data_IF_218018999497
#
_entry.id   IF_218018999497
#
_cell.length_a   1.000
_cell.length_b   1.000
_cell.length_c   1.000
_cell.angle_alpha   90.00
_cell.angle_beta   90.00
_cell.angle_gamma   90.00
#
_symmetry.space_group_name_H-M   'P 1'
#
loop_
_entity.id
_entity.type
_entity.pdbx_description
1 polymer ?
#
# COMPACT_ATOMS: atom_id res chain seq x y z
N UNK A 1 14.57 -23.08 -14.80
CA UNK A 1 13.80 -23.58 -15.80
C UNK A 1 14.05 -25.01 -15.42
N UNK A 2 14.68 -25.56 -15.50
CA UNK A 2 14.31 -27.55 -14.95
C UNK A 2 13.33 -27.54 -13.39
N UNK A 3 13.83 -26.95 -12.48
CA UNK A 3 12.61 -26.61 -11.25
C UNK A 3 11.21 -26.05 -11.86
N UNK A 4 11.29 -25.40 -12.52
CA UNK A 4 9.85 -25.31 -12.94
C UNK A 4 8.99 -25.64 -13.29
N UNK A 5 9.57 -26.86 -14.19
CA UNK A 5 9.01 -28.11 -14.84
C UNK A 5 9.01 -29.28 -13.94
N UNK A 6 9.96 -29.66 -12.53
CA UNK A 6 10.00 -30.55 -12.08
C UNK A 6 11.07 -31.64 -12.71
N UNK A 7 11.85 -30.76 -13.59
CA UNK A 7 13.01 -31.95 -13.79
C UNK A 7 14.02 -31.83 -12.59
N UNK A 8 15.03 -32.86 -13.27
CA UNK A 8 16.10 -32.98 -11.96
C UNK A 8 17.39 -32.02 -12.17
N UNK A 9 18.03 -31.07 -11.83
CA UNK A 9 18.47 -30.45 -12.39
C UNK A 9 19.95 -31.09 -12.53
N UNK A 10 21.01 -30.24 -13.51
CA UNK A 10 21.98 -31.03 -13.75
C UNK A 10 23.38 -29.88 -13.75
N UNK A 11 24.22 -29.64 -12.68
CA UNK A 11 25.40 -28.60 -12.38
C UNK A 11 26.71 -29.12 -13.03
N UNK A 12 26.68 -30.17 -13.66
CA UNK A 12 27.90 -30.50 -13.89
C UNK A 12 28.48 -29.81 -15.48
N UNK A 13 29.82 -28.54 -15.05
CA UNK A 13 30.13 -27.67 -16.12
C UNK A 13 30.54 -28.45 -17.18
N UNK A 14 31.09 -29.20 -17.07
CA UNK A 14 31.99 -30.08 -18.39
C UNK A 14 30.61 -30.59 -19.47
N UNK A 15 29.79 -31.31 -19.04
CA UNK A 15 28.63 -31.90 -19.64
C UNK A 15 27.46 -30.56 -20.20
N UNK A 16 27.38 -29.36 -19.63
CA UNK A 16 26.74 -27.83 -20.00
C UNK A 16 27.43 -27.72 -21.52
N UNK A 17 28.92 -27.63 -20.84
CA UNK A 17 29.90 -27.18 -22.05
C UNK A 17 29.74 -27.89 -23.13
N UNK A 18 29.85 -29.62 -23.33
CA UNK A 18 29.01 -30.17 -24.27
C UNK A 18 28.27 -30.16 -25.20
N UNK A 19 27.01 -29.86 -24.14
CA UNK A 19 25.86 -29.16 -24.99
C UNK A 19 25.62 -28.31 -25.34
N UNK A 20 26.12 -27.03 -25.11
CA UNK A 20 26.27 -25.91 -25.79
C UNK A 20 26.89 -25.83 -26.69
N UNK A 21 28.24 -26.42 -26.86
CA UNK A 21 29.20 -26.69 -28.06
C UNK A 21 28.25 -27.10 -29.54
N UNK A 22 27.52 -27.84 -28.86
CA UNK A 22 26.34 -28.60 -30.03
C UNK A 22 25.08 -27.85 -30.57
N UNK A 23 25.03 -26.32 -29.74
CA UNK A 23 23.59 -26.05 -29.87
C UNK A 23 24.25 -25.00 -31.41
N UNK A 24 23.71 -24.96 -32.77
CA UNK A 24 23.64 -24.25 -33.86
C UNK A 24 23.01 -22.88 -33.24
N UNK A 25 23.23 -21.58 -33.12
CA UNK A 25 22.71 -20.54 -32.81
C UNK A 25 22.01 -19.87 -34.14
N UNK A 26 21.15 -19.22 -34.21
CA UNK A 26 20.98 -18.42 -35.16
C UNK A 26 21.28 -17.05 -35.66
N UNK A 27 21.08 -17.01 -37.18
CA UNK A 27 21.99 -16.06 -37.43
C UNK A 27 21.07 -14.61 -36.77
N UNK A 28 21.20 -13.55 -36.45
CA UNK A 28 20.44 -12.50 -36.06
C UNK A 28 20.15 -11.30 -37.00
N UNK A 29 18.72 -11.30 -37.66
CA UNK A 29 18.17 -10.55 -38.85
C UNK A 29 17.93 -9.25 -38.21
N UNK A 30 17.89 -8.50 -38.42
CA UNK A 30 17.54 -7.13 -38.14
C UNK A 30 15.99 -6.98 -38.59
N UNK A 31 14.75 -6.88 -37.44
CA UNK A 31 13.42 -6.34 -38.28
C UNK A 31 13.21 -4.91 -38.42
N UNK A 32 12.45 -5.01 -39.48
CA UNK A 32 12.14 -3.29 -40.04
C UNK A 32 10.75 -2.91 -39.64
N UNK A 33 10.70 -1.87 -39.15
CA UNK A 33 9.41 -1.52 -38.58
C UNK A 33 9.28 -1.55 -36.65
N UNK A 34 10.04 -2.34 -36.41
CA UNK A 34 10.18 -1.95 -35.12
C UNK A 34 10.62 -0.62 -34.17
N UNK A 35 9.47 -0.24 -33.12
CA UNK A 35 9.82 1.47 -32.50
C UNK A 35 10.01 0.63 -31.17
N UNK A 36 11.31 1.73 -31.12
CA UNK A 36 11.72 1.96 -29.77
C UNK A 36 11.52 3.06 -28.65
N UNK A 37 10.74 3.02 -27.52
CA UNK A 37 10.93 4.28 -26.84
C UNK A 37 12.30 4.87 -26.61
N UNK A 38 12.63 5.80 -26.82
CA UNK A 38 13.41 6.90 -26.36
C UNK A 38 13.41 7.55 -25.08
N UNK A 39 12.00 8.16 -24.50
CA UNK A 39 11.92 8.31 -23.49
C UNK A 39 10.69 7.62 -22.23
N UNK A 40 10.44 8.17 -21.32
CA UNK A 40 9.29 7.61 -21.07
C UNK A 40 8.11 7.89 -21.26
N UNK A 41 7.77 9.41 -21.92
CA UNK A 41 6.98 9.82 -22.37
C UNK A 41 5.87 9.38 -23.91
N UNK A 42 6.99 8.55 -24.63
CA UNK A 42 7.04 7.80 -25.40
C UNK A 42 6.52 6.10 -25.43
N UNK A 43 7.10 5.74 -24.37
CA UNK A 43 6.97 4.13 -23.75
C UNK A 43 5.34 4.39 -23.58
N UNK A 44 5.17 5.43 -22.68
CA UNK A 44 2.95 5.74 -21.93
C UNK A 44 2.41 5.58 -22.67
N UNK A 45 2.60 6.76 -24.02
CA UNK A 45 1.96 6.69 -25.60
C UNK A 45 2.09 5.74 -26.28
N UNK A 46 2.94 4.39 -26.48
CA UNK A 46 3.24 3.36 -27.12
C UNK A 46 2.65 2.37 -26.04
N UNK A 47 2.19 2.29 -25.07
CA UNK A 47 1.47 1.49 -24.32
C UNK A 47 -0.15 1.59 -24.01
N UNK A 48 -0.64 2.81 -24.42
CA UNK A 48 -1.64 3.41 -24.09
C UNK A 48 -2.36 3.57 -25.59
N UNK A 49 -1.43 3.61 -26.56
CA UNK A 49 -2.20 4.37 -27.95
C UNK A 49 -1.98 2.81 -28.91
N UNK A 50 -1.18 1.53 -28.71
CA UNK A 50 -1.45 0.27 -29.68
C UNK A 50 -2.50 -0.41 -29.37
N UNK A 51 -3.04 -0.04 -30.42
CA UNK A 51 -4.51 -0.29 -31.32
C UNK A 51 -4.18 -2.33 -30.73
N UNK A 52 -4.97 -3.28 -29.72
CA UNK A 52 -4.69 -4.48 -30.04
C UNK A 52 -4.63 -4.97 -31.64
N UNK A 53 -3.54 -5.56 -32.06
CA UNK A 53 -3.84 -6.50 -32.99
C UNK A 53 -4.46 -7.57 -32.72
N UNK A 54 -6.03 -7.08 -33.07
CA UNK A 54 -6.86 -8.29 -32.68
C UNK A 54 -6.78 -10.00 -33.67
N UNK A 55 -6.05 -9.67 -34.56
CA UNK A 55 -6.05 -10.75 -35.65
C UNK A 55 -4.53 -11.37 -35.64
N UNK A 56 -3.90 -10.48 -34.56
CA UNK A 56 -2.23 -11.39 -34.14
C UNK A 56 -2.65 -12.22 -32.89
N UNK A 57 -3.55 -11.55 -31.91
CA UNK A 57 -4.14 -11.94 -30.50
C UNK A 57 -4.75 -13.23 -31.12
N UNK A 58 -5.69 -13.45 -32.20
CA UNK A 58 -6.77 -14.50 -32.67
C UNK A 58 -5.48 -15.65 -32.58
N UNK A 59 -4.58 -15.49 -34.20
CA UNK A 59 -3.66 -16.22 -33.96
C UNK A 59 -2.82 -16.64 -32.94
N UNK A 60 -2.41 -16.01 -32.21
CA UNK A 60 -2.06 -16.84 -30.59
C UNK A 60 -2.71 -17.24 -30.07
N UNK A 61 -4.08 -17.05 -29.97
CA UNK A 61 -5.12 -17.99 -29.20
C UNK A 61 -5.28 -19.46 -29.43
N UNK A 62 -5.47 -19.26 -31.24
CA UNK A 62 -5.18 -20.54 -32.22
C UNK A 62 -4.06 -21.59 -32.03
N UNK A 63 -2.94 -21.15 -31.17
CA UNK A 63 -1.56 -21.34 -31.44
C UNK A 63 -1.89 -22.26 -29.41
N UNK A 64 -2.32 -21.82 -28.68
CA UNK A 64 -2.72 -22.55 -27.38
C UNK A 64 -3.08 -23.68 -27.54
N UNK A 65 -2.37 -25.08 -27.25
CA UNK A 65 -2.67 -26.16 -26.89
C UNK A 65 -4.16 -26.34 -26.01
N UNK A 66 -4.85 -27.16 -26.13
CA UNK A 66 -6.11 -27.25 -25.71
C UNK A 66 -5.90 -27.72 -24.23
N UNK A 67 -6.53 -27.56 -23.02
CA UNK A 67 -5.99 -28.45 -21.46
C UNK A 67 -6.10 -29.93 -21.56
N UNK A 68 -6.54 -30.54 -22.24
CA UNK A 68 -6.59 -31.56 -22.58
C UNK A 68 -5.15 -32.22 -22.55
N UNK A 69 -4.53 -31.77 -23.60
CA UNK A 69 -2.73 -32.04 -24.25
C UNK A 69 -2.26 -31.39 -22.94
N UNK A 70 -2.72 -30.46 -21.59
CA UNK A 70 -1.81 -30.26 -20.88
C UNK A 70 -2.01 -31.05 -19.68
N UNK A 71 -2.58 -32.14 -19.47
CA UNK A 71 -3.08 -32.78 -18.40
C UNK A 71 -2.13 -32.66 -17.41
N UNK A 72 -1.35 -33.28 -17.88
CA UNK A 72 -0.02 -33.55 -16.92
C UNK A 72 1.30 -32.75 -16.56
N UNK A 73 0.53 -31.53 -17.71
CA UNK A 73 1.88 -30.32 -16.85
C UNK A 73 1.83 -30.23 -15.88
N UNK A 74 3.13 -29.91 -15.01
CA UNK A 74 2.53 -29.25 -13.81
C UNK A 74 4.28 -28.03 -14.04
N UNK A 75 3.38 -26.94 -13.26
CA UNK A 75 4.55 -25.61 -13.53
C UNK A 75 4.64 -25.38 -12.03
N UNK A 76 5.87 -25.54 -11.46
CA UNK A 76 6.13 -24.64 -10.07
C UNK A 76 6.77 -23.36 -10.68
N UNK A 77 5.80 -22.54 -10.42
CA UNK A 77 6.32 -20.71 -9.46
C UNK A 77 7.79 -20.94 -9.24
N UNK A 78 8.46 -20.14 -9.70
CA UNK A 78 9.41 -20.27 -8.49
C UNK A 78 9.31 -18.86 -7.83
N UNK A 79 9.63 -18.98 -6.11
CA UNK A 79 9.13 -17.98 -4.98
C UNK A 79 11.02 -17.52 -5.03
N UNK A 80 10.79 -16.21 -5.17
CA UNK A 80 12.03 -15.56 -4.72
C UNK A 80 12.32 -15.44 -3.66
N UNK A 81 13.61 -16.77 -3.10
CA UNK A 81 14.56 -16.42 -1.74
C UNK A 81 15.79 -16.07 -1.96
N UNK A 82 16.42 -14.80 -1.42
CA UNK A 82 17.96 -14.21 -1.66
C UNK A 82 18.29 -14.64 -0.74
N UNK A 83 18.22 -15.53 0.33
CA UNK A 83 18.88 -15.90 1.54
C UNK A 83 19.17 -17.74 1.43
N UNK A 84 18.88 -17.63 0.71
CA UNK A 84 19.26 -19.26 0.32
C UNK A 84 19.84 -19.48 -0.63
N UNK A 85 21.31 -19.65 -0.67
CA UNK A 85 22.51 -19.65 -1.23
C UNK A 85 22.23 -20.85 -2.21
N UNK A 86 21.64 -21.81 -2.25
CA UNK A 86 21.77 -22.90 -3.00
C UNK A 86 20.52 -23.19 -4.02
N UNK A 87 19.70 -22.54 -4.13
CA UNK A 87 18.72 -21.97 -5.52
C UNK A 87 18.92 -21.46 -6.50
N UNK A 88 20.23 -20.89 -6.83
CA UNK A 88 20.46 -20.60 -8.10
C UNK A 88 19.43 -18.92 -8.01
N UNK A 89 18.69 -18.42 -7.39
CA UNK A 89 18.17 -17.03 -7.71
C UNK A 89 18.79 -16.11 -7.93
N UNK A 90 19.85 -15.65 -6.69
CA UNK A 90 21.24 -14.91 -7.08
C UNK A 90 21.93 -14.41 -8.10
N UNK A 91 22.03 -15.87 -8.16
CA UNK A 91 23.31 -16.12 -9.26
C UNK A 91 22.92 -16.12 -10.61
N UNK A 92 21.30 -16.40 -11.00
CA UNK A 92 20.67 -15.62 -12.04
C UNK A 92 20.71 -14.63 -12.35
N UNK A 93 20.73 -13.59 -11.12
CA UNK A 93 19.92 -11.90 -11.12
C UNK A 93 21.75 -11.62 -11.19
N UNK A 94 22.37 -12.18 -10.55
CA UNK A 94 24.18 -11.23 -10.50
C UNK A 94 24.53 -11.63 -12.38
N UNK A 95 24.30 -12.49 -12.77
CA UNK A 95 24.91 -13.19 -14.14
C UNK A 95 24.10 -12.47 -15.27
N UNK A 96 22.99 -12.49 -15.39
CA UNK A 96 21.68 -11.86 -16.00
C UNK A 96 22.10 -10.40 -15.90
N UNK A 97 22.51 -9.27 -14.93
CA UNK A 97 22.95 -8.08 -14.56
C UNK A 97 23.81 -7.92 -15.01
N UNK A 98 25.06 -8.39 -14.97
CA UNK A 98 26.32 -8.13 -15.29
C UNK A 98 26.73 -8.33 -16.81
N UNK A 99 25.50 -9.82 -17.48
CA UNK A 99 25.78 -10.04 -19.19
C UNK A 99 25.19 -8.65 -19.89
N UNK A 100 24.29 -7.86 -18.84
CA UNK A 100 23.71 -6.52 -19.76
C UNK A 100 24.40 -5.39 -19.63
N UNK A 101 25.19 -5.45 -18.56
CA UNK A 101 26.22 -4.51 -18.07
C UNK A 101 27.20 -4.04 -18.94
N UNK A 102 27.93 -5.30 -19.07
CA UNK A 102 29.02 -5.52 -20.39
C UNK A 102 28.46 -5.39 -22.29
N UNK A 103 26.66 -5.17 -21.94
CA UNK A 103 26.63 -4.67 -23.62
C UNK A 103 26.56 -3.25 -23.78
N UNK A 104 26.75 -2.30 -22.55
CA UNK A 104 26.86 -0.79 -22.01
C UNK A 104 27.78 -0.54 -21.95
N UNK A 105 29.09 -1.06 -21.38
CA UNK A 105 30.28 -0.79 -20.64
C UNK A 105 29.89 -0.48 -19.53
N UNK A 106 28.80 -0.77 -18.59
CA UNK A 106 28.67 -0.84 -16.91
C UNK A 106 29.45 -1.61 -16.29
N UNK A 107 30.48 -1.08 -15.02
CA UNK A 107 31.32 -2.10 -14.38
C UNK A 107 30.54 -3.37 -13.95
N UNK A 108 30.53 -4.17 -13.84
CA UNK A 108 30.25 -5.35 -13.14
C UNK A 108 30.03 -5.72 -11.85
N UNK A 109 28.76 -5.55 -11.61
CA UNK A 109 28.45 -6.24 -9.81
C UNK A 109 28.78 -7.58 -9.57
N UNK A 110 29.66 -7.78 -7.71
CA UNK A 110 29.56 -9.04 -7.15
C UNK A 110 28.21 -9.53 -7.27
N UNK A 111 28.26 -11.07 -6.12
CA UNK A 111 27.08 -11.48 -5.49
C UNK A 111 26.41 -10.69 -4.47
N UNK A 112 27.40 -10.41 -3.55
CA UNK A 112 26.40 -9.47 -2.43
C UNK A 112 26.12 -7.94 -2.93
N UNK A 113 26.93 -7.17 -3.50
CA UNK A 113 26.57 -6.15 -4.10
C UNK A 113 25.43 -6.33 -4.92
N UNK A 114 24.71 -7.29 -5.73
CA UNK A 114 23.69 -7.93 -6.52
C UNK A 114 22.68 -8.30 -5.15
N UNK A 115 22.88 -9.07 -4.25
CA UNK A 115 22.25 -9.64 -3.36
C UNK A 115 21.28 -8.26 -2.54
N UNK A 116 22.41 -7.45 -1.87
CA UNK A 116 22.27 -6.15 -1.54
C UNK A 116 20.73 -5.25 -2.00
N UNK A 117 21.28 -5.10 -3.42
CA UNK A 117 19.90 -4.75 -4.24
C UNK A 117 18.90 -5.05 -4.79
N UNK A 118 18.93 -6.37 -5.47
CA UNK A 118 17.68 -7.22 -5.74
C UNK A 118 17.08 -7.81 -4.53
N UNK A 119 17.41 -8.07 -3.65
CA UNK A 119 17.04 -8.47 -2.32
C UNK A 119 16.73 -7.54 -1.71
N UNK A 120 16.54 -6.11 -1.82
CA UNK A 120 16.25 -4.56 -1.17
C UNK A 120 16.60 -5.13 0.65
N UNK A 121 18.18 -5.36 0.47
CA UNK A 121 17.99 -5.81 2.11
C UNK A 121 18.29 -4.09 2.92
N UNK A 122 18.04 -4.37 4.05
CA UNK A 122 18.07 -3.03 4.68
C UNK A 122 19.47 -3.07 5.78
N UNK A 123 20.34 -2.73 5.41
CA UNK A 123 21.22 -3.07 6.40
C UNK A 123 21.10 -2.35 7.61
N UNK A 124 21.45 -3.41 8.88
CA UNK A 124 21.38 -3.25 10.13
C UNK A 124 21.99 -4.03 11.05
N UNK A 125 22.50 -3.51 11.86
CA UNK A 125 23.74 -3.82 12.59
C UNK A 125 23.39 -3.50 14.40
N UNK A 126 23.64 -4.77 15.44
CA UNK A 126 22.83 -4.57 16.87
C UNK A 126 23.36 -3.61 17.56
N UNK A 127 24.80 -2.72 16.97
CA UNK A 127 24.90 -1.33 17.91
C UNK A 127 23.85 -0.35 17.70
N UNK A 128 23.27 0.11 16.91
CA UNK A 128 22.27 1.06 16.62
C UNK A 128 21.15 0.28 17.12
N UNK A 129 20.74 -1.17 16.82
CA UNK A 129 19.49 -1.34 17.26
C UNK A 129 19.24 -1.21 19.00
N UNK A 130 20.94 -1.29 19.62
CA UNK A 130 20.77 -0.94 21.18
C UNK A 130 20.65 -0.11 21.30
N UNK A 131 20.93 1.19 21.04
CA UNK A 131 21.15 2.58 21.18
C UNK A 131 19.55 3.22 21.11
N UNK A 132 19.27 2.57 19.72
CA UNK A 132 17.35 3.46 19.47
C UNK A 132 16.38 2.46 20.84
N UNK A 133 17.06 1.51 21.13
CA UNK A 133 16.45 0.35 22.46
C UNK A 133 16.36 1.13 23.92
N UNK A 134 17.44 1.72 23.16
CA UNK A 134 17.68 2.63 25.08
C UNK A 134 17.09 3.72 25.23
N UNK A 135 17.32 4.53 23.95
CA UNK A 135 16.23 5.88 23.95
C UNK A 135 14.88 5.91 24.25
N UNK A 136 14.50 4.54 23.50
CA UNK A 136 12.65 4.40 23.58
C UNK A 136 12.71 3.94 24.66
N UNK A 137 13.28 3.13 25.65
CA UNK A 137 13.13 2.59 27.31
C UNK A 137 13.33 4.37 27.99
N UNK A 138 14.01 5.27 27.72
CA UNK A 138 13.85 6.12 28.60
C UNK A 138 12.47 6.96 28.43
N UNK A 139 12.53 7.44 27.00
CA UNK A 139 10.79 7.83 26.78
C UNK A 139 10.06 7.13 26.99
N UNK A 140 9.85 5.93 27.32
CA UNK A 140 8.54 5.33 28.25
C UNK A 140 8.54 5.42 29.74
N UNK A 141 9.53 5.29 30.21
CA UNK A 141 9.90 5.86 31.53
C UNK A 141 8.95 7.24 31.92
N UNK A 142 9.09 8.24 30.99
CA UNK A 142 8.56 9.56 31.31
C UNK A 142 7.10 9.39 30.92
N UNK A 143 6.68 8.15 30.33
CA UNK A 143 5.02 8.19 29.85
C UNK A 143 4.64 7.41 30.89
N UNK A 144 5.26 6.42 31.81
CA UNK A 144 4.57 5.52 32.70
C UNK A 144 4.97 6.76 34.24
N UNK A 145 5.74 7.92 34.34
CA UNK A 145 5.75 8.79 35.36
C UNK A 145 4.86 9.70 35.19
N UNK A 146 3.86 9.58 33.77
CA UNK A 146 2.88 10.66 33.72
C UNK A 146 2.97 11.65 33.17
N UNK A 147 4.14 11.58 32.66
CA UNK A 147 4.55 13.54 31.97
C UNK A 147 3.63 13.59 30.89
N UNK A 148 3.22 14.90 30.84
CA UNK A 148 2.64 15.78 29.87
C UNK A 148 2.80 16.84 28.71
N UNK A 149 4.07 17.19 29.65
CA UNK A 149 4.42 18.38 28.95
C UNK A 149 5.39 17.86 27.78
N UNK A 150 5.14 18.64 26.55
CA UNK A 150 6.12 18.24 25.41
C UNK A 150 7.35 18.38 25.28
N UNK A 151 7.70 19.20 26.33
CA UNK A 151 9.24 19.73 26.38
C UNK A 151 9.90 19.18 26.81
N UNK A 152 9.58 17.55 28.06
CA UNK A 152 10.16 16.95 28.59
C UNK A 152 10.37 15.70 27.20
N UNK A 153 9.26 15.58 26.35
CA UNK A 153 9.67 14.50 25.68
C UNK A 153 11.03 14.82 24.17
N UNK A 154 11.16 14.23 23.60
CA UNK A 154 12.65 14.20 22.29
C UNK A 154 12.86 13.03 21.82
N UNK A 155 12.38 13.39 20.34
CA UNK A 155 12.50 12.44 19.20
C UNK A 155 14.43 12.48 19.28
N UNK A 156 14.84 11.34 18.94
CA UNK A 156 16.04 10.90 18.97
C UNK A 156 16.72 10.89 17.44
N UNK A 157 17.47 11.73 16.64
CA UNK A 157 18.21 11.00 15.63
C UNK A 157 19.63 11.06 15.99
N UNK A 158 19.87 9.87 15.44
CA UNK A 158 21.37 9.51 15.45
C UNK A 158 21.65 9.09 14.21
N UNK A 159 23.14 9.00 14.09
CA UNK A 159 24.19 8.21 13.40
C UNK A 159 25.50 8.08 14.07
N UNK A 160 25.91 6.90 14.46
CA UNK A 160 26.90 6.47 14.70
C UNK A 160 27.79 6.22 14.14
N UNK A 161 27.75 6.46 12.64
CA UNK A 161 29.56 6.55 12.00
C UNK A 161 30.02 7.89 12.13
N UNK A 162 28.77 8.93 12.38
CA UNK A 162 29.84 10.21 12.66
C UNK A 162 29.89 10.68 14.53
N UNK A 163 30.00 9.79 14.95
CA UNK A 163 28.87 9.40 16.67
C UNK A 163 28.29 10.47 16.78
N UNK A 164 26.94 11.13 15.77
CA UNK A 164 25.91 12.09 15.94
C UNK A 164 25.00 11.67 16.42
N UNK A 165 24.31 12.71 17.09
CA UNK A 165 23.30 12.66 18.60
C UNK A 165 22.86 14.02 18.58
N UNK A 166 21.24 13.51 18.09
CA UNK A 166 20.62 15.17 17.32
C UNK A 166 18.93 14.40 18.48
N UNK A 167 18.72 15.44 19.47
CA UNK A 167 17.57 15.45 19.94
C UNK A 167 16.51 17.00 19.59
N UNK A 168 15.66 16.76 19.22
CA UNK A 168 14.20 17.57 19.53
C UNK A 168 13.24 17.41 19.70
N UNK A 169 12.12 18.53 20.43
CA UNK A 169 10.93 18.54 20.64
C UNK A 169 10.20 17.56 19.78
N UNK A 170 9.29 16.77 20.23
CA UNK A 170 7.98 16.54 19.40
C UNK A 170 7.54 17.94 19.00
N UNK A 171 6.54 17.54 17.99
CA UNK A 171 5.58 18.96 16.95
C UNK A 171 4.52 18.64 17.57
N UNK A 172 3.79 20.14 18.21
CA UNK A 172 2.57 19.71 19.01
C UNK A 172 1.27 19.80 17.67
N UNK A 173 0.79 19.07 17.85
CA UNK A 173 -0.44 18.69 16.98
C UNK A 173 -1.05 19.90 16.73
N UNK A 174 -1.34 19.93 15.57
CA UNK A 174 -2.21 20.88 14.35
C UNK A 174 -3.35 20.97 15.38
N UNK A 175 -3.76 22.65 15.85
CA UNK A 175 -5.20 22.41 16.13
C UNK A 175 -5.96 23.60 15.43
N UNK A 176 -7.18 22.57 15.40
CA UNK A 176 -8.02 23.76 14.50
C UNK A 176 -9.39 24.31 15.72
N UNK A 177 -10.29 24.94 15.25
CA UNK A 177 -11.29 25.57 16.04
C UNK A 177 -12.47 25.62 15.13
N UNK A 178 -13.65 25.24 15.92
CA UNK A 178 -14.84 25.61 15.41
C UNK A 178 -15.60 26.54 16.55
N UNK A 179 -16.16 27.08 16.50
CA UNK A 179 -16.81 28.14 17.57
C UNK A 179 -15.80 28.67 18.50
N UNK A 180 -15.75 28.19 19.67
CA UNK A 180 -14.82 28.34 20.59
C UNK A 180 -14.40 26.96 21.38
N UNK A 181 -14.47 25.96 20.35
CA UNK A 181 -13.90 24.68 20.82
C UNK A 181 -12.71 24.46 20.02
N UNK A 182 -11.34 24.59 20.29
CA UNK A 182 -10.47 23.92 19.93
C UNK A 182 -9.89 22.55 20.00
N UNK A 183 -9.68 22.36 18.79
CA UNK A 183 -9.50 20.70 18.57
C UNK A 183 -8.10 20.03 17.90
N UNK A 184 -7.60 19.13 18.00
CA UNK A 184 -6.52 18.29 17.25
C UNK A 184 -7.27 16.90 16.58
N UNK A 185 -5.98 16.49 15.77
CA UNK A 185 -6.25 15.34 15.17
C UNK A 185 -6.69 13.79 16.33
N UNK A 186 -6.23 14.32 17.76
CA UNK A 186 -6.72 13.66 18.95
C UNK A 186 -8.68 13.32 18.81
N UNK A 187 -8.75 14.54 18.89
CA UNK A 187 -10.20 14.37 19.43
C UNK A 187 -11.54 13.98 18.90
N UNK A 188 -12.10 13.63 18.92
CA UNK A 188 -13.58 12.80 18.07
C UNK A 188 -14.68 13.01 18.91
N UNK A 189 -15.62 13.00 18.65
CA UNK A 189 -17.27 13.53 18.67
C UNK A 189 -17.22 11.40 19.19
N UNK A 190 -17.67 11.30 20.27
CA UNK A 190 -18.33 9.50 20.77
C UNK A 190 -19.76 9.55 20.32
N UNK A 191 -20.35 8.94 19.60
CA UNK A 191 -22.06 9.23 20.10
C UNK A 191 -22.40 7.35 20.02
N UNK A 192 -23.06 7.46 21.70
CA UNK A 192 -23.54 5.86 21.57
C UNK A 192 -24.82 5.59 20.55
N UNK A 193 -24.79 4.58 19.87
CA UNK A 193 -25.99 3.89 19.08
C UNK A 193 -27.18 3.69 19.88
N UNK A 194 -28.20 2.90 19.13
CA UNK A 194 -28.56 3.41 17.97
C UNK A 194 -29.55 4.55 17.86
N UNK A 195 -28.82 5.54 16.76
CA UNK A 195 -29.64 6.31 16.22
C UNK A 195 -30.14 6.26 15.10
N UNK A 196 -31.28 6.24 14.78
CA UNK A 196 -31.87 6.80 13.33
C UNK A 196 -31.09 7.75 13.17
N UNK A 197 -30.68 7.91 11.13
CA UNK A 197 -30.00 9.21 10.60
C UNK A 197 -30.64 10.48 11.18
N UNK A 198 -31.81 10.47 10.99
CA UNK A 198 -32.63 11.75 11.99
C UNK A 198 -32.05 12.16 12.67
N UNK A 199 -31.93 10.95 13.83
CA UNK A 199 -31.87 11.21 15.17
C UNK A 199 -30.11 11.70 15.41
N UNK A 200 -29.28 11.40 14.90
CA UNK A 200 -28.41 11.78 14.61
C UNK A 200 -27.89 13.04 14.02
N UNK A 201 -28.63 13.64 12.80
CA UNK A 201 -28.83 14.65 12.23
C UNK A 201 -29.29 15.52 13.15
N UNK A 202 -30.03 15.57 13.90
CA UNK A 202 -30.55 16.11 14.92
C UNK A 202 -29.83 16.37 16.71
N UNK A 203 -29.07 15.22 16.58
CA UNK A 203 -28.30 15.48 17.82
C UNK A 203 -27.34 16.36 17.41
N UNK A 204 -26.39 16.81 16.31
CA UNK A 204 -25.40 17.35 15.88
C UNK A 204 -26.09 19.05 15.82
N UNK A 205 -27.29 18.99 15.30
CA UNK A 205 -27.66 20.49 15.25
C UNK A 205 -28.51 20.78 17.26
N UNK A 206 -29.28 20.01 17.25
CA UNK A 206 -28.73 20.79 18.79
C UNK A 206 -27.81 20.62 19.70
N UNK A 207 -27.32 19.40 20.23
CA UNK A 207 -26.23 19.75 20.83
C UNK A 207 -24.82 20.13 20.79
N UNK A 208 -24.78 19.86 19.30
CA UNK A 208 -23.14 20.94 19.23
C UNK A 208 -23.24 21.49 18.50
N UNK A 209 -24.70 22.14 17.73
CA UNK A 209 -25.35 23.53 17.18
C UNK A 209 -24.25 23.35 15.54
N UNK A 210 -24.13 22.52 15.19
CA UNK A 210 -23.51 21.99 13.90
C UNK A 210 -24.71 20.96 13.03
N UNK A 211 -25.08 22.35 11.72
CA UNK A 211 -25.60 21.37 10.63
C UNK A 211 -25.08 20.47 10.08
N UNK A 212 -24.80 19.41 9.79
CA UNK A 212 -24.20 18.01 8.94
C UNK A 212 -24.84 18.52 7.33
N UNK A 213 -23.46 18.59 6.66
CA UNK A 213 -23.95 18.94 5.32
C UNK A 213 -23.86 17.73 4.26
N UNK A 214 -22.77 16.83 4.78
CA UNK A 214 -22.61 15.57 4.36
C UNK A 214 -22.01 14.39 5.38
N UNK A 215 -22.26 13.29 5.39
CA UNK A 215 -22.11 12.24 6.05
C UNK A 215 -21.40 11.15 5.15
N UNK A 216 -20.19 10.45 5.52
CA UNK A 216 -19.39 9.74 5.13
C UNK A 216 -18.92 8.68 5.79
N UNK A 217 -18.91 7.07 5.39
CA UNK A 217 -18.31 6.04 6.07
C UNK A 217 -17.36 5.52 5.10
N UNK A 218 -15.81 5.71 4.91
CA UNK A 218 -14.99 5.42 4.15
C UNK A 218 -15.22 5.99 3.18
N UNK A 219 -15.52 5.14 1.92
CA UNK A 219 -15.72 5.51 0.37
C UNK A 219 -17.44 6.04 0.02
N UNK A 220 -18.12 5.41 0.84
CA UNK A 220 -19.34 5.19 1.24
C UNK A 220 -20.31 6.80 1.75
N UNK A 221 -20.44 7.75 0.92
CA UNK A 221 -21.72 8.60 1.32
C UNK A 221 -23.48 8.02 1.92
N UNK A 222 -23.21 8.19 3.03
CA UNK A 222 -24.49 8.12 3.73
C UNK A 222 -25.51 9.12 3.52
N UNK A 223 -25.36 10.24 3.76
CA UNK A 223 -25.90 11.53 3.69
C UNK A 223 -25.36 12.94 3.03
N UNK A 224 -25.89 13.41 2.31
CA UNK A 224 -25.79 14.52 1.86
C UNK A 224 -26.41 15.78 1.38
N UNK A 225 -26.76 17.09 2.52
CA UNK A 225 -28.04 17.97 1.77
C UNK A 225 -28.47 17.90 0.17
N UNK A 226 -28.04 17.97 -0.45
CA UNK A 226 -27.74 18.06 -2.33
C UNK A 226 -28.81 16.44 -2.53
N UNK A 227 -29.07 15.57 -1.71
CA UNK A 227 -29.62 14.17 -1.97
C UNK A 227 -31.24 14.76 -2.79
N UNK A 228 -31.55 13.47 -3.47
CA UNK A 228 -32.87 13.94 -3.96
C UNK A 228 -34.08 13.09 -3.25
N UNK A 229 -34.87 14.15 -2.56
CA UNK A 229 -35.99 13.96 -1.49
C UNK A 229 -36.27 12.84 -1.50
N UNK A 230 -36.16 11.51 -1.99
CA UNK A 230 -37.29 10.46 -2.30
C UNK A 230 -35.80 9.27 -1.63
N UNK A 231 -34.58 9.54 -2.11
CA UNK A 231 -33.67 8.58 -1.32
C UNK A 231 -33.45 9.22 -0.26
N UNK A 232 -33.68 10.09 0.57
CA UNK A 232 -33.34 10.86 1.55
C UNK A 232 -34.16 10.43 2.65
N UNK A 233 -35.95 10.39 2.35
CA UNK A 233 -36.92 10.11 3.05
C UNK A 233 -36.92 8.55 3.30
N UNK A 234 -36.17 7.66 2.13
CA UNK A 234 -35.81 6.43 2.66
C UNK A 234 -34.82 5.59 3.38
N UNK A 235 -33.72 7.05 3.84
CA UNK A 235 -32.71 6.83 4.48
C UNK A 235 -32.84 7.68 6.13
N UNK A 236 -33.76 8.37 6.45
CA UNK A 236 -33.90 9.13 7.53
C UNK A 236 -34.42 8.82 8.98
N UNK A 237 -35.43 7.43 8.45
CA UNK A 237 -35.47 6.38 9.69
C UNK A 237 -34.92 5.47 10.12
N UNK A 238 -33.75 5.29 8.99
CA UNK A 238 -33.47 4.15 9.41
C UNK A 238 -32.27 4.40 10.62
N UNK A 239 -31.75 3.27 10.99
CA UNK A 239 -30.78 3.38 12.10
C UNK A 239 -29.56 3.30 11.00
N UNK A 240 -28.67 3.94 11.58
CA UNK A 240 -27.13 4.20 11.07
C UNK A 240 -26.66 2.89 10.31
N UNK A 241 -26.93 2.02 11.42
CA UNK A 241 -25.84 0.57 11.31
C UNK A 241 -26.56 -0.05 9.53
N UNK A 242 -27.91 0.28 9.77
CA UNK A 242 -29.12 -0.03 8.17
C UNK A 242 -28.64 0.97 7.22
N UNK A 243 -28.57 2.00 7.79
CA UNK A 243 -28.03 2.56 6.35
C UNK A 243 -26.51 2.64 5.63
N UNK A 244 -25.45 2.51 6.70
CA UNK A 244 -24.50 1.50 6.37
C UNK A 244 -24.30 0.73 5.56
N UNK A 245 -25.10 -0.37 5.82
CA UNK A 245 -25.37 -1.46 5.14
C UNK A 245 -26.00 -1.46 3.72
N UNK A 246 -27.20 -0.59 3.70
CA UNK A 246 -27.69 -0.42 2.11
C UNK A 246 -26.92 0.25 1.39
N UNK A 247 -26.14 1.07 2.19
CA UNK A 247 -25.02 1.95 0.84
C UNK A 247 -24.08 1.26 0.36
N UNK A 248 -23.37 0.49 1.54
CA UNK A 248 -22.18 0.23 1.54
C UNK A 248 -22.37 -0.78 0.38
N UNK A 249 -23.01 -1.46 0.39
CA UNK A 249 -24.04 -2.95 -0.14
C UNK A 249 -22.92 -4.16 1.00
N UNK A 250 -22.26 -3.82 1.85
CA UNK A 250 -21.67 -4.73 2.85
C UNK A 250 -22.71 -5.00 3.88
N UNK A 251 -21.94 -5.99 4.77
CA UNK A 251 -22.90 -6.61 6.20
C UNK A 251 -21.70 -5.79 7.23
N UNK A 252 -22.52 -5.48 7.77
CA UNK A 252 -20.93 -5.17 9.19
C UNK A 252 -20.70 -6.67 9.97
N UNK A 253 -19.14 -6.70 10.03
CA UNK A 253 -19.37 -7.77 10.60
C UNK A 253 -19.57 -7.74 12.04
N UNK A 254 -19.87 -8.86 12.51
CA UNK A 254 -20.06 -8.90 14.35
C UNK A 254 -19.58 -8.98 15.35
N UNK A 255 -18.17 -8.99 14.71
CA UNK A 255 -16.85 -8.04 15.86
C UNK A 255 -16.82 -6.27 15.81
N UNK A 256 -17.34 -6.00 14.91
CA UNK A 256 -16.93 -4.49 14.78
C UNK A 256 -17.89 -4.22 15.93
N UNK A 257 -17.16 -2.91 16.82
CA UNK A 257 -17.80 -2.32 18.11
C UNK A 257 -18.16 -0.76 17.54
N UNK A 258 -17.10 -0.41 16.70
CA UNK A 258 -17.76 1.44 16.31
C UNK A 258 -17.70 0.96 14.53
N UNK A 259 -18.19 2.22 14.23
CA UNK A 259 -18.21 2.93 13.12
C UNK A 259 -17.66 4.08 13.11
N UNK A 260 -16.73 4.62 12.37
CA UNK A 260 -15.75 5.96 11.83
C UNK A 260 -16.83 6.70 10.77
N UNK A 261 -17.25 7.95 11.03
CA UNK A 261 -17.79 8.78 10.23
C UNK A 261 -16.94 9.69 10.13
N UNK A 262 -17.17 10.41 8.72
CA UNK A 262 -16.43 11.61 8.67
C UNK A 262 -17.67 12.80 8.10
N UNK A 263 -17.32 14.04 8.22
CA UNK A 263 -18.52 14.96 8.55
C UNK A 263 -18.09 16.44 7.70
N UNK A 264 -18.56 16.62 7.32
CA UNK A 264 -18.72 18.44 6.77
C UNK A 264 -19.70 18.90 7.41
N UNK A 265 -19.82 20.09 7.76
CA UNK A 265 -20.77 20.94 8.80
C UNK A 265 -20.65 22.01 8.36
N UNK A 266 -21.89 23.03 8.36
CA UNK A 266 -22.22 24.48 8.88
C UNK A 266 -22.42 24.35 10.14
N UNK A 267 -21.47 26.10 10.20
CA UNK A 267 -21.93 26.78 11.80
C UNK A 267 -23.51 27.55 11.65
N UNK A 268 -23.55 27.98 12.72
CA UNK A 268 -25.29 28.97 13.10
C UNK A 268 -25.17 30.09 12.13
N UNK A 269 -23.57 30.23 11.46
CA UNK A 269 -23.90 31.60 10.18
C UNK A 269 -23.76 30.97 8.90
N UNK A 270 -23.78 29.77 8.38
CA UNK A 270 -23.96 28.89 7.43
C UNK A 270 -22.43 28.60 6.97
N UNK A 271 -21.51 29.13 7.28
CA UNK A 271 -19.87 28.95 6.72
C UNK A 271 -19.47 27.61 7.28
N UNK A 272 -19.05 26.70 6.21
CA UNK A 272 -18.26 25.49 6.45
C UNK A 272 -17.08 25.29 7.16
N UNK A 273 -17.19 24.59 8.45
CA UNK A 273 -15.85 24.34 9.49
C UNK A 273 -15.89 22.89 9.69
N UNK A 274 -14.67 23.19 9.70
CA UNK A 274 -13.73 21.45 10.00
C UNK A 274 -14.30 21.40 11.42
N UNK A 275 -14.25 19.83 11.50
CA UNK A 275 -14.58 19.43 12.73
C UNK A 275 -13.98 17.55 13.10
N UNK A 276 -14.11 17.65 14.56
CA UNK A 276 -13.44 16.13 13.86
C UNK A 276 -14.53 14.78 13.98
N UNK A 277 -13.81 13.92 13.61
CA UNK A 277 -14.77 12.94 13.42
C UNK A 277 -15.50 12.01 14.42
N UNK A 278 -16.65 11.07 13.42
CA UNK A 278 -17.27 10.62 14.75
C UNK A 278 -16.89 9.10 15.31
N UNK A 279 -16.56 8.67 16.29
CA UNK A 279 -16.55 7.33 16.48
C UNK A 279 -18.03 6.87 17.05
N UNK A 280 -18.94 6.22 16.42
CA UNK A 280 -20.13 5.83 16.62
C UNK A 280 -19.93 4.77 17.17
N UNK A 281 -20.70 4.36 18.58
CA UNK A 281 -20.37 2.92 19.29
C UNK A 281 -21.88 2.44 18.90
N UNK A 282 -21.77 1.53 18.02
CA UNK A 282 -22.99 0.42 17.78
C UNK A 282 -23.39 -0.40 19.39
N UNK A 283 -24.48 -0.23 19.17
CA UNK A 283 -25.38 -1.18 20.85
C UNK A 283 -24.85 -2.51 20.77
N UNK A 284 -24.63 -2.79 21.40
CA UNK A 284 -24.56 -4.63 22.08
C UNK A 284 -25.47 -5.43 22.26
#
# INVERSE_FOLDING_TARGET
KAEVYSIPQNRNRDHIKDLVSKIKVPEFVPKSGVRIAINDSQLQMANGDGGLDSEKIQKLLDQLPSKENLKNLKIKPLEFEKDDDSNMHIDFIVAASNLRATNYGIPTADRHKSKLIAGKIIPAIATTTSVVAGFVCLELIKLAQGYRDLESFKNGFINLALPFFGFSEPIKAKSSKYYDKEWTLWDRFEVDGELTLKEFLDYFEKKQNLKITMLSQGVSMLFSFFMPQAKLQERLDLPLSEVVRKVSKKRIEPHVRALVFELCCNDNEDNDVEVPYVKYNLPR
#
